data_IF_414883986083
#
_entry.id   IF_414883986083
#
_cell.length_a   1.000
_cell.length_b   1.000
_cell.length_c   1.000
_cell.angle_alpha   90.00
_cell.angle_beta   90.00
_cell.angle_gamma   90.00
#
_symmetry.space_group_name_H-M   'P 1'
#
loop_
_entity.id
_entity.type
_entity.pdbx_description
1 polymer ?
#
# COMPACT_ATOMS: atom_id res chain seq x y z
N UNK A 1 6.67 4.32 -7.60
CA UNK A 1 5.56 3.91 -6.73
C UNK A 1 5.01 5.15 -5.98
N UNK A 2 3.74 4.83 -5.56
CA UNK A 2 3.06 5.72 -5.01
C UNK A 2 1.71 4.86 -3.78
N UNK A 3 2.07 5.22 -2.61
CA UNK A 3 0.72 4.55 -1.47
C UNK A 3 0.01 5.51 -1.50
N UNK A 4 -1.36 4.78 -1.50
CA UNK A 4 -2.59 5.27 -1.23
C UNK A 4 -3.09 4.86 0.36
N UNK A 5 -2.91 5.51 1.28
CA UNK A 5 -3.01 5.19 2.77
C UNK A 5 -4.07 5.92 3.51
N UNK A 6 -4.18 5.27 5.18
CA UNK A 6 -4.97 6.16 5.96
C UNK A 6 -3.99 6.06 7.04
N UNK A 7 -3.77 7.01 8.16
CA UNK A 7 -2.96 7.02 9.29
C UNK A 7 -3.16 6.24 9.66
N UNK A 8 -4.90 5.88 10.74
CA UNK A 8 -5.08 4.35 11.95
C UNK A 8 -5.58 3.37 11.10
N UNK A 9 -4.80 3.08 9.57
CA UNK A 9 -5.14 1.89 8.71
C UNK A 9 -4.68 0.41 9.56
N UNK A 10 -4.92 0.00 10.06
CA UNK A 10 -3.84 -1.40 10.41
C UNK A 10 -3.24 -2.18 9.35
N UNK A 11 -4.34 -2.19 7.96
CA UNK A 11 -4.32 -3.35 6.91
C UNK A 11 -2.52 -1.59 5.82
N UNK A 12 -2.73 -0.73 6.23
CA UNK A 12 -1.75 0.15 5.77
C UNK A 12 -0.52 0.48 6.68
N UNK A 13 -0.88 -0.06 7.90
CA UNK A 13 0.32 -0.08 8.74
C UNK A 13 1.14 -1.29 8.37
N UNK A 14 1.07 -2.75 8.20
CA UNK A 14 1.28 -3.36 7.63
C UNK A 14 2.71 -3.13 6.60
N UNK A 15 1.96 -2.78 5.36
CA UNK A 15 2.59 -2.29 4.39
C UNK A 15 3.51 -1.20 4.88
N UNK A 16 3.73 0.01 5.47
CA UNK A 16 4.57 0.72 5.99
C UNK A 16 5.70 0.27 6.67
N UNK A 17 5.57 -0.77 7.92
CA UNK A 17 6.24 -1.66 8.25
C UNK A 17 6.86 -2.23 7.35
N UNK A 18 6.45 -3.04 7.27
CA UNK A 18 7.36 -3.80 5.60
C UNK A 18 8.00 -2.68 4.60
N UNK A 19 7.72 -1.67 4.30
CA UNK A 19 8.60 -0.42 3.33
C UNK A 19 9.71 0.30 4.19
N UNK A 20 9.93 -0.10 5.58
CA UNK A 20 10.55 1.07 6.16
C UNK A 20 11.82 -0.32 6.52
N UNK A 21 11.19 -1.47 7.46
CA UNK A 21 12.18 -2.51 7.69
C UNK A 21 13.23 -2.91 6.05
N UNK A 22 12.17 -2.37 4.57
CA UNK A 22 13.04 -2.86 3.73
C UNK A 22 14.25 -1.71 3.32
N UNK A 23 13.74 -0.38 3.74
CA UNK A 23 14.44 0.61 3.63
C UNK A 23 14.14 1.20 2.06
N UNK A 24 12.66 0.93 2.33
CA UNK A 24 12.52 1.19 0.53
C UNK A 24 11.37 2.57 0.99
N UNK A 25 12.08 3.84 0.24
CA UNK A 25 11.03 4.99 0.50
C UNK A 25 9.96 5.11 -0.79
N UNK A 26 8.60 4.80 -0.17
CA UNK A 26 7.80 5.68 -1.29
C UNK A 26 6.71 6.19 -0.56
N UNK A 27 6.38 7.63 -1.80
CA UNK A 27 6.00 8.22 -1.58
C UNK A 27 4.36 8.04 -0.95
N UNK A 28 3.31 8.74 0.09
CA UNK A 28 2.32 8.42 0.64
C UNK A 28 1.43 9.75 0.03
N UNK A 29 0.44 9.32 -0.10
CA UNK A 29 -0.73 9.78 -0.03
C UNK A 29 -2.17 9.20 0.41
N UNK A 30 -2.60 10.14 1.59
CA UNK A 30 -3.32 9.88 2.49
C UNK A 30 -5.13 10.23 1.69
N UNK A 31 -5.85 9.46 2.17
CA UNK A 31 -7.33 9.25 2.02
C UNK A 31 -7.96 9.18 3.19
N UNK A 32 -8.94 9.71 3.05
CA UNK A 32 -9.41 10.44 4.51
C UNK A 32 -10.94 9.70 4.63
N UNK A 33 -10.33 8.22 5.47
CA UNK A 33 -11.57 7.53 5.48
C UNK A 33 -13.06 7.53 6.65
N UNK A 34 -12.27 9.15 7.28
CA UNK A 34 -13.46 9.43 8.10
C UNK A 34 -14.44 10.62 7.43
N UNK A 35 -13.68 11.40 6.22
CA UNK A 35 -14.57 12.33 5.21
C UNK A 35 -14.65 11.49 4.30
N UNK A 36 -14.95 9.94 4.21
CA UNK A 36 -15.11 8.93 3.19
C UNK A 36 -14.29 9.23 1.88
N UNK A 37 -13.20 9.65 1.51
CA UNK A 37 -12.64 9.97 0.19
C UNK A 37 -12.35 8.71 -0.44
N UNK A 38 -12.29 7.62 -0.33
CA UNK A 38 -12.30 6.48 -0.47
C UNK A 38 -13.40 6.04 -1.53
N UNK A 39 -14.64 6.68 -1.24
CA UNK A 39 -15.43 6.67 -2.43
C UNK A 39 -15.46 7.42 -3.62
N UNK A 40 -15.01 8.28 -3.03
CA UNK A 40 -15.03 9.14 -4.03
C UNK A 40 -14.38 8.66 -5.54
N UNK A 41 -15.39 9.24 -6.92
CA UNK A 41 -14.61 8.60 -8.02
C UNK A 41 -13.28 8.54 -8.13
N UNK A 42 -12.60 9.99 -7.89
CA UNK A 42 -10.83 9.53 -8.15
C UNK A 42 -10.42 8.72 -7.68
N UNK A 43 -10.56 8.32 -6.35
CA UNK A 43 -9.98 6.86 -5.40
C UNK A 43 -10.23 5.53 -6.40
N UNK A 44 -11.64 5.94 -6.66
CA UNK A 44 -12.61 4.30 -6.85
C UNK A 44 -12.07 3.85 -8.01
N UNK A 45 -11.41 5.07 -9.22
CA UNK A 45 -10.67 4.36 -10.05
C UNK A 45 -9.37 3.77 -10.03
N UNK A 46 -8.66 4.33 -8.63
CA UNK A 46 -7.27 3.55 -8.77
C UNK A 46 -7.91 2.38 -8.02
N UNK A 47 -8.49 2.17 -6.82
CA UNK A 47 -9.09 0.65 -6.64
C UNK A 47 -10.71 1.09 -6.32
N UNK A 48 -11.34 -0.02 -7.18
CA UNK A 48 -12.91 -0.18 -7.33
C UNK A 48 -13.47 -0.52 -6.02
N UNK A 49 -13.13 -1.39 -5.16
CA UNK A 49 -13.75 -1.64 -3.64
C UNK A 49 -13.76 -0.67 -2.44
N UNK A 50 -12.70 0.60 -2.98
CA UNK A 50 -13.01 2.01 -2.11
C UNK A 50 -12.09 1.53 -0.89
N UNK A 51 -10.80 1.09 -0.96
CA UNK A 51 -10.34 0.24 0.35
C UNK A 51 -8.37 0.85 0.22
N UNK A 52 -8.15 0.87 1.35
CA UNK A 52 -7.04 1.21 1.69
C UNK A 52 -5.94 -0.15 2.30
N UNK A 53 -4.77 -0.48 2.18
CA UNK A 53 -4.39 0.00 1.25
C UNK A 53 -4.08 0.32 -0.55
N UNK A 54 -3.60 1.04 -1.06
CA UNK A 54 -3.92 1.03 -2.15
C UNK A 54 -1.79 0.81 -3.25
N UNK A 55 -1.26 -0.06 -3.52
CA UNK A 55 0.37 0.81 -4.04
C UNK A 55 0.36 0.65 -5.29
N UNK A 56 0.58 2.04 -6.31
CA UNK A 56 0.51 2.12 -7.34
C UNK A 56 2.31 1.88 -8.06
N UNK A 57 2.36 0.90 -8.15
CA UNK A 57 3.70 0.44 -8.79
C UNK A 57 4.07 1.46 -10.58
N UNK A 58 5.57 1.89 -10.75
CA UNK A 58 5.66 2.23 -11.76
C UNK A 58 5.62 2.25 -13.09
N UNK A 59 5.05 0.91 -13.14
CA UNK A 59 4.62 0.60 -14.85
C UNK A 59 2.76 0.88 -15.08
N UNK A 60 1.85 1.35 -13.62
CA UNK A 60 0.72 1.57 -13.62
C UNK A 60 -0.20 0.75 -12.48
N UNK A 61 0.94 -0.56 -12.66
CA UNK A 61 0.02 -1.97 -12.03
C UNK A 61 -0.71 -1.53 -10.71
N UNK A 62 -1.98 -1.62 -9.89
CA UNK A 62 -2.19 -1.12 -8.53
C UNK A 62 -2.25 -2.52 -7.55
N UNK A 63 -1.50 -2.28 -6.60
CA UNK A 63 -2.10 -3.96 -5.48
C UNK A 63 -2.96 -3.13 -4.39
N UNK A 64 -4.02 -4.09 -4.06
CA UNK A 64 -5.04 -3.15 -3.45
C UNK A 64 -4.87 -4.01 -1.83
N UNK A 65 -4.39 -5.54 -1.95
CA UNK A 65 -4.40 -6.50 -0.85
C UNK A 65 -3.42 -5.81 -0.27
N UNK A 66 -3.08 -5.82 1.48
CA UNK A 66 -2.14 -5.54 1.99
C UNK A 66 -0.97 -6.92 2.17
N UNK A 67 -1.80 -8.00 1.97
CA UNK A 67 -0.95 -9.36 2.35
C UNK A 67 -0.13 -9.59 1.06
N UNK A 68 -0.79 -9.34 -0.03
CA UNK A 68 -0.41 -9.46 -1.61
C UNK A 68 0.64 -8.31 -1.77
N UNK A 69 0.37 -6.81 -0.96
CA UNK A 69 1.36 -6.30 -1.42
C UNK A 69 2.77 -6.58 -0.57
N UNK A 70 2.75 -7.07 0.46
CA UNK A 70 3.74 -7.61 1.38
C UNK A 70 4.62 -8.98 0.99
N UNK A 71 4.22 -9.79 -0.09
CA UNK A 71 4.66 -10.94 -0.65
C UNK A 71 5.41 -10.02 -2.08
N UNK A 72 4.53 -9.05 -2.44
CA UNK A 72 5.48 -8.09 -3.88
C UNK A 72 6.88 -7.74 -2.97
N UNK A 73 6.39 -7.10 -2.11
CA UNK A 73 7.51 -6.03 -1.25
C UNK A 73 8.45 -7.55 -0.97
N UNK A 74 8.46 -8.53 -0.51
CA UNK A 74 9.07 -9.15 -0.13
C UNK A 74 10.34 -10.01 -0.98
N UNK A 75 9.20 -10.27 -2.26
CA UNK A 75 9.96 -11.15 -3.60
C UNK A 75 10.54 -9.58 -4.41
N UNK A 76 10.06 -8.77 -4.53
CA UNK A 76 11.13 -7.52 -4.70
C UNK A 76 12.20 -6.67 -4.14
N UNK A 77 11.94 -6.98 -2.88
CA UNK A 77 13.31 -6.53 -2.19
C UNK A 77 14.03 -7.67 -1.00
N UNK A 78 14.28 -8.28 -1.92
CA UNK A 78 14.63 -9.51 -0.73
C UNK A 78 15.86 -9.75 0.46
N UNK A 79 16.41 -8.28 0.67
CA UNK A 79 17.02 -8.00 1.53
C UNK A 79 16.53 -6.48 2.76
N UNK A 80 16.55 -6.76 3.75
CA UNK A 80 16.57 -7.86 4.64
C UNK A 80 15.06 -8.81 4.66
N UNK A 81 15.38 -10.05 4.80
CA UNK A 81 14.14 -11.03 4.30
C UNK A 81 13.10 -10.68 5.89
N UNK A 82 12.01 -10.83 5.63
CA UNK A 82 10.61 -10.67 6.61
C UNK A 82 10.20 -11.73 6.66
N UNK A 83 10.14 -13.24 5.71
CA UNK A 83 10.09 -14.34 6.30
C UNK A 83 11.34 -15.04 6.30
N UNK A 84 11.17 -16.44 6.83
CA UNK A 84 12.08 -17.41 7.21
C UNK A 84 12.00 -18.11 5.65
N UNK A 85 13.38 -18.61 5.80
CA UNK A 85 13.62 -19.51 4.44
C UNK A 85 13.22 -20.97 4.86
#
# INVERSE_FOLDING_TARGET
MQLHSFWRSLATYRVRIALNLKGVEVPETMVDLDRGDQHEPGFRAINPMGAVPALVLDDGTVLTQSLAILEWIEETYPAPPLLPD
#
